data_IF_985284637593
#
_entry.id   IF_985284637593
#
_cell.length_a   1.000
_cell.length_b   1.000
_cell.length_c   1.000
_cell.angle_alpha   90.00
_cell.angle_beta   90.00
_cell.angle_gamma   90.00
#
_symmetry.space_group_name_H-M   'P 1'
#
loop_
_entity.id
_entity.type
_entity.pdbx_description
1 polymer ?
#
# COMPACT_ATOMS: atom_id res chain seq x y z
N UNK A 1 -49.79 24.83 -17.92
CA UNK A 1 -49.70 23.49 -18.80
C UNK A 1 -48.55 24.05 -19.63
N UNK A 2 -47.21 23.97 -19.16
CA UNK A 2 -46.65 23.27 -18.14
C UNK A 2 -45.56 22.45 -18.89
N UNK A 3 -44.62 23.08 -19.60
CA UNK A 3 -43.14 21.91 -20.10
C UNK A 3 -42.16 22.96 -19.52
N UNK A 4 -40.97 22.24 -18.82
CA UNK A 4 -39.93 22.31 -18.02
C UNK A 4 -38.70 23.04 -19.08
N UNK A 5 -37.80 23.35 -17.92
CA UNK A 5 -36.48 23.84 -18.55
C UNK A 5 -35.32 22.76 -18.62
N UNK A 6 -35.14 22.38 -19.97
CA UNK A 6 -33.85 21.74 -20.29
C UNK A 6 -32.55 21.57 -19.49
N UNK A 7 -32.41 20.85 -18.53
CA UNK A 7 -31.45 20.58 -17.46
C UNK A 7 -30.52 20.20 -18.44
N UNK A 8 -29.60 21.23 -18.48
CA UNK A 8 -28.00 20.73 -18.95
C UNK A 8 -27.09 20.25 -17.94
N UNK A 9 -27.16 18.71 -18.17
CA UNK A 9 -26.62 18.35 -16.98
C UNK A 9 -25.17 18.53 -16.90
N UNK A 10 -24.86 19.08 -15.50
CA UNK A 10 -22.49 19.76 -15.96
C UNK A 10 -22.07 18.15 -15.96
N UNK A 11 -21.52 17.75 -16.47
CA UNK A 11 -20.69 16.78 -16.70
C UNK A 11 -20.08 16.76 -15.09
N UNK A 12 -20.27 15.61 -13.97
CA UNK A 12 -19.36 15.37 -12.86
C UNK A 12 -18.10 14.73 -13.43
N UNK A 13 -17.01 15.83 -12.90
CA UNK A 13 -15.75 14.49 -13.12
C UNK A 13 -15.88 13.40 -12.55
N UNK A 14 -16.18 12.44 -12.55
CA UNK A 14 -15.94 11.53 -11.64
C UNK A 14 -14.37 11.54 -11.10
N UNK A 15 -14.98 11.23 -9.78
CA UNK A 15 -14.19 11.30 -8.51
C UNK A 15 -12.63 10.50 -8.33
N UNK A 16 -12.04 11.57 -8.29
CA UNK A 16 -10.32 10.83 -8.08
C UNK A 16 -10.28 10.40 -7.14
N UNK A 17 -10.56 9.18 -6.47
CA UNK A 17 -10.70 8.46 -5.67
C UNK A 17 -9.81 7.38 -5.72
N UNK A 18 -9.27 7.17 -6.57
CA UNK A 18 -8.47 5.65 -7.14
C UNK A 18 -6.57 6.06 -6.70
N UNK A 19 -6.40 7.53 -6.28
CA UNK A 19 -5.31 7.71 -6.33
C UNK A 19 -4.32 7.96 -4.96
N UNK A 20 -5.90 7.65 -3.89
CA UNK A 20 -4.96 7.90 -2.50
C UNK A 20 -4.99 6.76 -1.83
N UNK A 21 -5.73 5.74 -2.53
CA UNK A 21 -5.58 4.29 -1.91
C UNK A 21 -3.98 4.01 -2.06
N UNK A 22 -3.97 4.38 -3.41
CA UNK A 22 -2.35 3.15 -4.07
C UNK A 22 -1.08 4.25 -3.07
N UNK A 23 -2.00 5.25 -2.84
CA UNK A 23 -0.40 6.43 -2.38
C UNK A 23 0.28 5.67 -1.29
N UNK A 24 -0.32 4.76 -0.26
CA UNK A 24 0.55 4.34 0.92
C UNK A 24 1.63 3.03 0.25
N UNK A 25 0.80 2.05 -0.75
CA UNK A 25 1.54 1.02 -1.16
C UNK A 25 2.77 1.52 -1.69
N UNK A 26 2.42 2.48 -2.29
CA UNK A 26 3.14 2.82 -3.59
C UNK A 26 4.79 3.81 -2.97
N UNK A 27 4.33 4.54 -1.91
CA UNK A 27 5.41 5.45 -0.87
C UNK A 27 5.99 4.12 -0.17
N UNK A 28 5.88 2.71 0.17
CA UNK A 28 6.12 1.62 0.82
C UNK A 28 7.57 0.85 -0.17
N UNK A 29 6.67 0.78 -1.15
CA UNK A 29 7.43 0.70 -2.58
C UNK A 29 8.82 1.33 -2.61
N UNK A 30 8.73 2.46 -3.05
CA UNK A 30 9.70 3.54 -3.19
C UNK A 30 10.38 3.72 -2.09
N UNK A 31 10.25 3.47 -0.96
CA UNK A 31 11.33 3.36 0.58
C UNK A 31 12.03 2.54 -0.18
N UNK A 32 10.85 0.88 0.20
CA UNK A 32 11.68 -0.33 0.01
C UNK A 32 13.11 -0.06 -1.48
N UNK A 33 12.59 0.18 -2.28
CA UNK A 33 13.95 0.69 -3.42
C UNK A 33 15.03 1.37 -2.99
N UNK A 34 14.69 2.40 -2.61
CA UNK A 34 15.67 3.53 -2.59
C UNK A 34 16.46 2.79 -1.43
N UNK A 35 16.34 1.55 -0.50
CA UNK A 35 16.75 1.35 0.58
C UNK A 35 17.20 0.09 0.25
N UNK A 36 17.36 -0.29 -0.68
CA UNK A 36 18.20 -1.34 -1.50
C UNK A 36 17.06 -2.81 -1.93
N UNK A 37 15.97 -3.01 -1.13
CA UNK A 37 15.09 -3.98 -1.08
C UNK A 37 14.58 -4.62 -2.63
N UNK A 38 14.55 -5.52 -2.58
CA UNK A 38 13.84 -6.52 -3.64
C UNK A 38 12.65 -6.61 -3.63
N UNK A 39 11.79 -5.81 -4.47
CA UNK A 39 10.28 -5.81 -4.07
C UNK A 39 9.53 -7.10 -5.01
N UNK A 40 8.64 -7.52 -4.18
CA UNK A 40 7.95 -8.39 -4.85
C UNK A 40 6.52 -8.42 -4.34
N UNK A 41 5.66 -8.37 -5.82
CA UNK A 41 4.13 -8.37 -5.35
C UNK A 41 3.32 -9.30 -5.53
N UNK A 42 2.25 -10.20 -4.82
CA UNK A 42 1.50 -11.30 -5.17
C UNK A 42 0.26 -10.75 -4.30
N UNK A 43 -0.96 -10.36 -5.44
CA UNK A 43 -2.15 -9.84 -4.86
C UNK A 43 -1.94 -8.74 -3.67
N UNK A 44 -2.60 -9.02 -2.46
CA UNK A 44 -2.67 -8.08 -1.61
C UNK A 44 -1.36 -8.40 -0.78
N UNK A 45 -0.39 -8.90 -1.12
CA UNK A 45 0.51 -9.64 -0.50
C UNK A 45 2.03 -8.45 -0.96
N UNK A 46 2.75 -7.91 -0.25
CA UNK A 46 4.23 -7.20 -0.29
C UNK A 46 4.97 -8.31 0.05
N UNK A 47 5.92 -8.32 -0.89
CA UNK A 47 7.19 -9.33 -0.16
C UNK A 47 8.85 -8.47 0.26
N UNK A 48 9.13 -8.09 0.79
CA UNK A 48 10.65 -7.27 0.45
C UNK A 48 11.82 -8.00 1.01
N UNK A 49 12.90 -8.20 0.40
CA UNK A 49 13.93 -9.10 0.97
C UNK A 49 15.41 -8.32 0.72
N UNK A 50 16.13 -8.41 1.91
CA UNK A 50 17.45 -7.63 1.27
C UNK A 50 18.15 -8.68 2.84
N UNK A 51 19.04 -9.50 1.56
CA UNK A 51 19.98 -10.24 2.43
C UNK A 51 19.25 -11.87 3.25
N UNK A 52 19.50 -11.54 4.54
CA UNK A 52 18.69 -12.34 5.68
C UNK A 52 17.68 -11.83 5.95
N UNK A 53 16.96 -10.63 5.75
CA UNK A 53 15.98 -10.08 6.32
C UNK A 53 14.95 -9.65 5.48
N UNK A 54 13.60 -10.55 5.50
CA UNK A 54 12.57 -10.46 5.25
C UNK A 54 11.81 -9.59 5.57
N UNK A 55 10.42 -8.74 4.65
CA UNK A 55 9.65 -7.80 5.57
C UNK A 55 8.52 -8.53 4.57
N UNK A 56 6.80 -9.21 5.02
CA UNK A 56 5.93 -9.41 4.19
C UNK A 56 4.93 -8.81 4.73
N UNK A 57 4.13 -7.95 3.79
CA UNK A 57 2.60 -7.12 4.30
C UNK A 57 1.97 -7.32 3.63
N UNK A 58 1.05 -7.59 4.35
CA UNK A 58 -0.70 -8.09 4.08
C UNK A 58 -1.13 -6.59 3.71
N UNK A 59 -1.84 -6.40 2.52
CA UNK A 59 -2.45 -5.53 2.35
C UNK A 59 -3.74 -5.10 3.00
N UNK A 60 -5.16 -4.41 2.91
CA UNK A 60 -6.79 -4.55 2.97
C UNK A 60 -6.63 -3.44 2.34
N UNK A 61 -7.50 -3.29 1.11
CA UNK A 61 -7.43 -2.54 0.43
C UNK A 61 -5.54 -1.77 -0.21
N UNK A 62 -5.22 -0.54 -0.31
CA UNK A 62 -3.98 -0.22 -0.88
C UNK A 62 -3.46 0.91 0.04
N UNK A 63 -4.66 1.59 1.27
CA UNK A 63 -4.25 2.24 2.11
C UNK A 63 -3.56 1.74 3.40
N UNK A 64 -4.01 0.98 4.06
CA UNK A 64 -3.86 -0.05 4.67
C UNK A 64 -3.88 -1.39 5.29
N UNK A 65 -2.46 -1.86 6.16
CA UNK A 65 -2.20 -2.88 6.48
C UNK A 65 -3.31 -4.65 6.99
N UNK A 66 -3.37 -5.33 6.70
CA UNK A 66 -3.98 -6.54 8.25
C UNK A 66 -2.74 -6.69 8.56
N UNK A 67 -1.49 -6.49 8.01
CA UNK A 67 -0.04 -6.96 9.32
C UNK A 67 1.20 -6.82 8.46
N UNK A 68 2.07 -6.99 8.62
CA UNK A 68 2.99 -6.79 8.51
C UNK A 68 4.13 -7.66 9.33
N UNK A 69 4.35 -8.91 9.31
CA UNK A 69 5.73 -9.58 9.35
C UNK A 69 7.75 -9.53 9.11
N UNK A 70 8.38 -9.27 10.38
CA UNK A 70 9.69 -9.29 9.61
C UNK A 70 9.96 -10.66 10.11
N UNK A 71 10.70 -11.04 9.23
CA UNK A 71 11.69 -12.10 9.27
C UNK A 71 13.14 -12.05 9.59
N UNK A 72 13.47 -13.06 10.02
CA UNK A 72 15.34 -12.79 10.08
C UNK A 72 15.84 -14.38 9.85
N UNK A 73 16.98 -14.80 9.39
CA UNK A 73 17.12 -15.82 8.50
C UNK A 73 15.77 -17.48 8.84
N UNK A 74 14.82 -16.88 7.73
CA UNK A 74 13.42 -17.35 8.15
C UNK A 74 12.91 -17.80 9.26
N UNK A 75 13.59 -17.09 10.13
CA UNK A 75 12.89 -17.01 11.69
C UNK A 75 11.94 -15.85 11.76
N UNK A 76 10.33 -15.72 12.28
CA UNK A 76 9.77 -14.75 12.00
C UNK A 76 10.17 -14.27 13.69
N UNK A 77 10.64 -12.40 13.51
CA UNK A 77 11.69 -12.01 14.58
C UNK A 77 9.64 -11.15 15.28
N UNK A 78 9.18 -10.42 14.52
CA UNK A 78 8.07 -9.19 15.19
C UNK A 78 6.91 -9.44 13.75
N UNK A 79 5.78 -9.26 14.83
CA UNK A 79 4.43 -8.52 13.55
C UNK A 79 4.18 -7.60 13.88
N UNK A 80 3.52 -6.57 13.31
CA UNK A 80 2.96 -5.45 13.45
C UNK A 80 1.63 -5.28 12.43
N UNK A 81 0.17 -4.84 12.78
CA UNK A 81 -0.56 -4.29 12.41
C UNK A 81 -0.03 -2.63 11.53
N UNK A 82 0.75 -1.82 12.53
CA UNK A 82 0.98 -0.61 12.55
C UNK A 82 1.80 -0.30 11.16
N UNK A 83 1.30 0.35 10.07
CA UNK A 83 2.28 0.53 8.61
C UNK A 83 3.44 1.46 9.25
N UNK A 84 3.14 2.36 9.93
CA UNK A 84 4.70 3.46 10.57
C UNK A 84 5.86 2.30 11.54
N UNK A 85 5.50 0.99 11.89
CA UNK A 85 6.23 -0.07 12.40
C UNK A 85 6.72 -0.59 11.33
N UNK A 86 6.19 -1.32 10.42
CA UNK A 86 6.48 -1.87 8.96
C UNK A 86 7.90 -1.16 8.52
N UNK A 87 7.28 0.44 8.00
CA UNK A 87 7.93 1.35 7.59
C UNK A 87 9.28 1.78 7.91
N UNK A 88 9.30 1.33 9.46
CA UNK A 88 10.42 1.65 10.00
C UNK A 88 11.37 0.65 10.29
N UNK A 89 10.76 -0.93 9.89
CA UNK A 89 11.63 -1.76 9.19
C UNK A 89 12.33 -1.42 7.95
N UNK A 90 11.74 -1.03 6.75
CA UNK A 90 12.36 -0.93 5.58
C UNK A 90 13.26 -0.05 5.92
N UNK A 91 13.36 0.93 6.41
CA UNK A 91 14.65 2.35 6.75
C UNK A 91 15.52 1.31 7.43
N UNK A 92 15.78 0.60 7.28
CA UNK A 92 17.04 -0.71 7.82
C UNK A 92 18.19 -0.71 6.44
#
# INVERSE_FOLDING_TARGET
>A
MGRTPVHTHPNTPLENTHMVDTDERQAVSTLAEEAGWNHRVEDRNDYFDKGVVRIHIVWQGDAKISGGTLYHDDLMQTYSHDLGTVRGWLKR
#
